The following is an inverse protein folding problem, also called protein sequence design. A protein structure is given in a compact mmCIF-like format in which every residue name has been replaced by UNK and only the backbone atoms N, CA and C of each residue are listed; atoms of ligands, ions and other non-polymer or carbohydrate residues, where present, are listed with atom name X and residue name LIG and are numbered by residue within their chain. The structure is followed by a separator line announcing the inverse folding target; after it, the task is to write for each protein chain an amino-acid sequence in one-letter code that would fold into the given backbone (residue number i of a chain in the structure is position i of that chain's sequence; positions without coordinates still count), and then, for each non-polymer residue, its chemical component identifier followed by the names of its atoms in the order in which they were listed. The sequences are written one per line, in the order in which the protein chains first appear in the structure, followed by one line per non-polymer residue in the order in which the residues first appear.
data_IF_231237017925
#
_entry.id   IF_231237017925
#
_cell.length_a   1.000
_cell.length_b   1.000
_cell.length_c   1.000
_cell.angle_alpha   90.00
_cell.angle_beta   90.00
_cell.angle_gamma   90.00
#
_symmetry.space_group_name_H-M   'P 1'
#
loop_
_entity.id
_entity.type
_entity.pdbx_description
1 polymer ?
#
# COMPACT_ATOMS: atom_id res chain seq x y z
N UNK A 1 11.70 -16.08 7.79
CA UNK A 1 11.89 -14.74 8.25
C UNK A 1 12.66 -14.90 10.26
N UNK A 2 13.77 -13.72 9.93
CA UNK A 2 14.47 -13.69 11.44
C UNK A 2 14.40 -11.90 11.73
N UNK A 3 13.49 -12.58 13.47
CA UNK A 3 13.24 -11.10 13.87
C UNK A 3 14.48 -10.93 14.88
N UNK A 4 15.21 -9.52 14.27
CA UNK A 4 16.09 -8.96 14.98
C UNK A 4 15.38 -7.74 15.70
N UNK A 5 15.79 -7.28 17.44
CA UNK A 5 15.75 -6.39 18.21
C UNK A 5 16.81 -5.84 18.67
N UNK A 6 17.05 -4.56 18.26
CA UNK A 6 18.00 -3.39 19.50
C UNK A 6 17.22 -2.91 20.66
N UNK A 7 17.82 -3.57 21.49
CA UNK A 7 17.19 -3.41 22.98
C UNK A 7 18.08 -1.72 23.23
N UNK A 8 19.11 -1.20 22.24
CA UNK A 8 19.47 0.08 22.39
C UNK A 8 18.98 1.15 21.95
N UNK A 9 17.69 0.98 20.94
CA UNK A 9 17.10 1.68 20.08
C UNK A 9 16.05 3.10 20.95
N UNK A 10 15.99 4.25 20.54
CA UNK A 10 14.61 4.61 21.39
C UNK A 10 13.04 4.01 20.79
N UNK A 11 13.41 3.55 19.74
CA UNK A 11 11.55 2.56 19.13
C UNK A 11 11.61 1.35 20.22
N UNK A 12 10.50 1.52 20.99
CA UNK A 12 9.70 0.03 21.29
C UNK A 12 10.18 -0.99 20.81
N UNK A 13 10.07 -2.12 21.93
CA UNK A 13 10.82 -3.12 21.24
C UNK A 13 9.04 -4.20 20.56
N UNK A 14 8.22 -3.54 20.96
CA UNK A 14 6.64 -4.13 20.48
C UNK A 14 6.38 -3.45 18.83
N UNK A 15 7.05 -2.51 18.86
CA UNK A 15 6.93 -1.53 17.77
C UNK A 15 8.09 -2.23 16.79
N UNK A 16 9.38 -2.47 17.27
CA UNK A 16 9.99 -2.95 16.36
C UNK A 16 9.77 -4.41 15.75
N UNK A 17 9.07 -5.65 16.32
CA UNK A 17 8.49 -6.46 16.35
C UNK A 17 7.47 -6.43 15.22
N UNK A 18 6.61 -5.56 15.46
CA UNK A 18 5.52 -5.33 14.43
C UNK A 18 5.86 -4.84 12.95
N UNK A 19 6.60 -3.97 12.93
CA UNK A 19 7.42 -3.27 11.61
C UNK A 19 8.06 -4.21 10.72
N UNK A 20 8.85 -5.22 11.75
CA UNK A 20 9.85 -6.19 10.95
C UNK A 20 8.66 -7.10 10.22
N UNK A 21 7.80 -7.54 11.50
CA UNK A 21 6.01 -8.25 10.48
C UNK A 21 5.85 -7.98 9.40
N UNK A 22 5.25 -6.41 9.57
CA UNK A 22 4.76 -5.86 8.83
C UNK A 22 6.00 -6.09 6.89
N UNK A 23 7.11 -5.59 6.96
CA UNK A 23 8.06 -5.69 6.13
C UNK A 23 7.98 -6.73 5.77
N UNK A 24 8.18 -8.02 6.36
CA UNK A 24 8.21 -9.41 5.77
C UNK A 24 6.50 -9.85 4.84
N UNK A 25 5.43 -9.57 4.90
CA UNK A 25 4.41 -9.04 4.98
C UNK A 25 4.48 -8.61 3.43
N UNK A 26 4.29 -7.75 3.67
CA UNK A 26 5.04 -6.24 2.20
C UNK A 26 5.87 -6.83 0.83
N UNK A 27 7.12 -7.39 1.75
CA UNK A 27 8.33 -8.19 0.91
C UNK A 27 7.89 -9.51 0.41
N UNK A 28 6.46 -10.22 0.63
CA UNK A 28 5.95 -11.46 0.31
C UNK A 28 7.02 -12.66 1.17
N UNK A 29 7.93 -12.62 2.45
CA UNK A 29 8.49 -13.26 3.03
C UNK A 29 7.69 -13.81 3.85
N UNK A 30 6.81 -13.39 4.33
CA UNK A 30 5.10 -13.84 4.95
C UNK A 30 4.12 -13.96 4.19
N UNK A 31 3.47 -14.73 3.64
CA UNK A 31 2.12 -15.32 2.85
C UNK A 31 1.07 -15.66 3.95
N UNK A 32 -0.12 -15.23 3.56
CA UNK A 32 -1.32 -15.06 3.82
C UNK A 32 -1.53 -16.66 4.61
N UNK A 33 -1.89 -17.19 6.12
CA UNK A 33 -2.07 -18.37 6.44
C UNK A 33 -0.86 -18.90 6.72
N UNK A 34 0.25 -18.35 6.84
CA UNK A 34 2.05 -18.81 7.23
C UNK A 34 1.23 -18.24 9.36
N UNK A 35 1.76 -19.84 9.65
CA UNK A 35 2.04 -19.42 11.00
C UNK A 35 3.43 -18.90 11.80
N UNK A 36 3.00 -17.70 12.37
CA UNK A 36 3.96 -16.93 13.58
C UNK A 36 4.44 -17.86 14.78
N UNK A 37 5.70 -17.74 15.00
CA UNK A 37 6.14 -18.36 16.45
C UNK A 37 5.18 -17.94 17.76
N UNK A 38 4.51 -18.81 18.09
CA UNK A 38 3.74 -18.71 20.03
C UNK A 38 4.74 -17.53 20.32
N UNK A 39 3.42 -17.09 21.33
CA UNK A 39 4.38 -15.39 22.17
C UNK A 39 5.55 -15.82 23.15
N UNK A 40 5.56 -17.40 23.75
CA UNK A 40 6.36 -17.53 24.44
C UNK A 40 7.68 -17.66 24.02
N UNK A 41 7.39 -18.91 22.43
CA UNK A 41 8.49 -19.27 21.78
C UNK A 41 9.66 -17.95 20.96
N UNK A 42 8.45 -16.87 20.43
CA UNK A 42 9.25 -15.35 20.33
C UNK A 42 9.76 -14.90 21.25
N UNK A 43 9.23 -14.57 22.83
CA UNK A 43 9.54 -14.20 23.58
C UNK A 43 11.44 -14.80 24.03
N UNK A 44 11.40 -16.02 23.86
CA UNK A 44 12.44 -16.84 24.16
C UNK A 44 13.63 -16.70 23.67
N UNK A 45 12.92 -16.44 22.33
CA UNK A 45 13.99 -16.44 21.44
C UNK A 45 14.80 -15.06 21.27
N UNK A 46 14.25 -14.19 21.32
CA UNK A 46 14.61 -12.80 21.47
C UNK A 46 15.46 -12.32 22.72
N UNK A 47 15.22 -13.21 23.89
CA UNK A 47 15.48 -12.86 25.13
C UNK A 47 14.83 -11.55 25.49
N UNK A 48 13.47 -11.44 25.58
CA UNK A 48 13.05 -10.43 26.02
C UNK A 48 11.05 -10.93 26.97
N UNK A 49 10.84 -9.50 27.26
CA UNK A 49 9.66 -10.27 28.02
C UNK A 49 8.29 -10.71 27.03
N UNK A 50 7.69 -11.07 27.51
CA UNK A 50 6.50 -12.24 27.08
C UNK A 50 5.38 -11.16 27.22
N UNK A 51 5.15 -10.11 27.59
CA UNK A 51 4.55 -8.73 27.73
C UNK A 51 4.43 -7.97 26.45
N UNK A 52 5.72 -7.75 26.26
CA UNK A 52 6.31 -6.94 24.61
C UNK A 52 6.04 -7.91 23.44
N UNK A 53 6.43 -9.06 23.18
CA UNK A 53 6.09 -10.10 22.33
C UNK A 53 3.67 -9.93 21.80
N UNK A 54 3.88 -10.48 23.11
CA UNK A 54 2.07 -10.02 23.48
C UNK A 54 1.52 -8.53 23.21
N UNK A 55 1.70 -7.45 23.20
CA UNK A 55 1.68 -6.56 22.62
C UNK A 55 1.67 -6.14 21.05
N UNK A 56 3.24 -6.54 20.76
CA UNK A 56 3.27 -6.36 19.26
C UNK A 56 2.19 -7.49 18.23
N UNK A 57 2.09 -8.65 18.53
CA UNK A 57 1.12 -9.69 18.47
C UNK A 57 -0.80 -9.07 18.77
N UNK A 58 -0.50 -8.46 19.54
CA UNK A 58 -2.36 -7.98 19.76
C UNK A 58 -2.15 -6.54 19.07
N UNK A 59 -1.51 -5.51 19.01
CA UNK A 59 -1.24 -4.58 17.88
C UNK A 59 -1.89 -4.93 16.53
N UNK A 60 -1.02 -5.77 16.11
CA UNK A 60 -1.06 -6.70 14.67
C UNK A 60 -2.42 -7.21 14.25
N UNK A 61 -2.90 -8.22 15.46
CA UNK A 61 -4.10 -8.45 15.10
C UNK A 61 -5.30 -7.29 15.16
N UNK A 62 -5.56 -6.39 16.04
CA UNK A 62 -6.26 -5.43 15.81
C UNK A 62 -5.97 -4.21 14.80
N UNK A 63 -5.09 -4.28 13.80
CA UNK A 63 -4.67 -3.93 12.62
C UNK A 63 -5.04 -5.11 11.34
N UNK A 64 -5.42 -6.19 11.77
CA UNK A 64 -6.35 -6.92 10.94
C UNK A 64 -4.69 -7.56 10.30
N UNK A 65 -3.56 -7.34 10.46
CA UNK A 65 -2.46 -8.62 9.73
C UNK A 65 -2.42 -9.84 10.28
N UNK A 66 -2.63 -10.26 11.73
CA UNK A 66 -2.50 -11.52 12.25
C UNK A 66 -3.39 -11.75 12.83
N UNK A 67 -3.73 -12.92 12.51
CA UNK A 67 -5.46 -13.64 13.35
C UNK A 67 -5.09 -14.72 13.82
N UNK A 68 -5.46 -14.54 15.30
CA UNK A 68 -5.49 -15.26 16.74
C UNK A 68 -6.39 -17.11 16.42
N UNK A 69 -6.05 -17.93 16.22
CA UNK A 69 -6.57 -19.32 16.10
C UNK A 69 -6.86 -19.75 17.60
N UNK A 70 -7.07 -19.65 18.61
CA UNK A 70 -7.35 -20.40 20.03
C UNK A 70 -5.74 -20.75 20.31
N UNK A 71 -6.04 -22.16 20.56
CA UNK A 71 -4.31 -22.98 21.03
C UNK A 71 -3.42 -23.13 19.82
N UNK A 72 -4.19 -22.65 18.25
CA UNK A 72 -3.37 -22.91 16.95
C UNK A 72 -2.24 -21.63 16.78
N UNK A 73 -2.77 -20.86 17.67
CA UNK A 73 -1.15 -19.89 17.87
C UNK A 73 -1.92 -18.78 16.92
N UNK A 74 -0.93 -17.88 16.44
CA UNK A 74 -1.08 -16.79 15.81
C UNK A 74 -0.60 -17.13 13.74
N UNK A 75 -1.39 -16.07 12.88
CA UNK A 75 -1.56 -16.76 11.84
C UNK A 75 -1.83 -15.19 10.78
N UNK A 76 -0.24 -15.52 9.85
CA UNK A 76 -0.70 -14.30 8.86
C UNK A 76 -2.64 -14.07 8.40
N UNK A 77 -3.16 -12.93 8.64
CA UNK A 77 -4.22 -12.78 8.14
C UNK A 77 -4.45 -13.27 6.32
N UNK A 78 -5.62 -13.59 5.83
CA UNK A 78 -5.90 -13.54 4.81
C UNK A 78 -7.17 -12.60 4.42
N UNK A 79 -7.03 -11.52 3.92
CA UNK A 79 -7.88 -10.70 4.25
C UNK A 79 -8.89 -11.41 2.53
N UNK A 80 -10.35 -11.48 2.89
CA UNK A 80 -11.32 -11.97 2.26
C UNK A 80 -11.35 -11.30 0.66
N UNK A 81 -11.55 -11.04 -0.64
CA UNK A 81 -11.87 -10.27 -1.42
C UNK A 81 -12.91 -9.21 -0.85
N UNK A 82 -13.93 -9.60 -0.39
CA UNK A 82 -15.16 -8.59 0.26
C UNK A 82 -14.56 -7.63 0.95
N UNK A 83 -13.59 -7.84 2.25
CA UNK A 83 -13.03 -7.16 3.31
C UNK A 83 -11.79 -6.51 2.67
N UNK A 84 -11.05 -7.06 1.17
CA UNK A 84 -10.00 -5.98 0.95
C UNK A 84 -10.26 -4.43 0.39
N UNK A 85 -11.50 -4.55 -0.25
CA UNK A 85 -11.64 -3.00 -0.59
C UNK A 85 -12.09 -2.28 -0.16
N UNK A 86 -12.83 -2.35 1.49
CA UNK A 86 -12.90 -1.52 2.61
C UNK A 86 -11.77 -1.35 3.42
N UNK A 87 -11.29 -2.31 3.61
CA UNK A 87 -9.68 -1.86 4.47
C UNK A 87 -8.91 -1.59 3.74
N UNK A 88 -8.92 -1.48 2.44
CA UNK A 88 -7.89 -0.87 1.32
C UNK A 88 -8.11 0.69 1.94
N UNK A 89 -9.21 1.37 1.18
CA UNK A 89 -9.98 2.40 1.73
C UNK A 89 -9.58 3.32 2.90
N UNK A 90 -9.83 2.41 4.06
CA UNK A 90 -9.67 2.93 5.67
C UNK A 90 -8.23 2.84 5.33
N UNK A 91 -7.15 2.21 5.05
CA UNK A 91 -5.91 2.00 5.16
C UNK A 91 -5.57 3.22 4.17
N UNK A 92 -5.74 3.57 3.21
CA UNK A 92 -5.39 4.46 2.31
C UNK A 92 -5.86 6.22 2.81
N UNK A 93 -6.96 6.18 3.34
CA UNK A 93 -7.27 7.11 4.44
C UNK A 93 -6.26 7.53 5.41
N UNK A 94 -5.91 6.56 6.31
CA UNK A 94 -5.33 6.66 7.31
C UNK A 94 -4.00 6.98 6.93
N UNK A 95 -3.35 6.58 5.49
CA UNK A 95 -1.94 7.20 5.04
C UNK A 95 -2.09 8.49 4.64
N UNK A 96 -3.14 8.60 4.44
CA UNK A 96 -3.48 10.72 3.76
C UNK A 96 -3.20 10.82 4.60
N UNK A 97 -3.83 11.50 5.81
CA UNK A 97 -4.02 11.75 7.06
C UNK A 97 -2.67 11.79 7.85
N UNK A 98 -1.88 10.52 8.02
CA UNK A 98 -0.45 10.55 7.97
C UNK A 98 0.53 11.42 7.54
N UNK A 99 0.49 10.98 6.29
CA UNK A 99 1.68 12.22 5.34
C UNK A 99 1.16 13.59 5.21
N UNK A 100 -0.13 13.64 6.00
CA UNK A 100 -0.44 15.19 5.90
C UNK A 100 0.32 15.49 7.38
N UNK A 101 0.10 15.39 8.36
CA UNK A 101 0.52 15.35 9.80
C UNK A 101 2.09 15.35 9.22
N UNK A 102 3.18 14.31 8.89
CA UNK A 102 4.14 14.50 8.12
C UNK A 102 4.92 15.92 7.72
N UNK A 103 3.71 16.32 6.60
CA UNK A 103 4.36 17.26 5.95
C UNK A 103 4.25 18.21 6.80
N UNK A 104 2.64 18.67 7.57
CA UNK A 104 2.42 19.95 8.44
C UNK A 104 3.97 20.05 9.25
N UNK A 105 4.24 18.61 9.73
CA UNK A 105 5.82 18.55 10.87
C UNK A 105 7.28 18.97 10.22
N UNK A 106 7.16 18.78 8.71
CA UNK A 106 8.32 19.18 8.37
C UNK A 106 7.93 20.49 7.61
N UNK A 107 7.10 21.07 7.61
CA UNK A 107 6.85 22.44 6.97
C UNK A 107 7.17 23.38 8.19
N UNK A 108 6.25 23.01 9.44
CA UNK A 108 6.75 23.74 10.44
C UNK A 108 7.92 23.84 10.93
N UNK A 109 8.85 23.29 10.90
CA UNK A 109 10.54 23.31 11.22
C UNK A 109 11.18 24.14 9.99
N UNK A 110 10.56 24.70 8.91
CA UNK A 110 10.97 25.32 7.79
C UNK A 110 11.41 24.56 6.76
N UNK A 111 10.90 23.04 6.41
CA UNK A 111 11.46 21.91 5.27
C UNK A 111 10.58 22.72 4.10
N UNK A 112 10.89 22.80 3.13
CA UNK A 112 10.54 22.93 1.72
C UNK A 112 9.74 22.02 1.35
N UNK A 113 9.01 21.96 0.17
CA UNK A 113 7.98 21.13 -0.48
C UNK A 113 8.61 20.42 -1.19
N UNK A 114 9.69 20.44 -1.90
CA UNK A 114 10.86 19.84 -2.73
C UNK A 114 11.27 18.15 -1.85
N UNK A 115 12.03 19.18 -0.15
CA UNK A 115 12.50 18.18 -0.04
C UNK A 115 11.85 17.28 0.69
N UNK A 116 10.32 17.64 1.10
CA UNK A 116 9.40 16.66 1.27
C UNK A 116 8.88 15.36 0.93
N UNK A 117 9.03 15.71 -1.30
CA UNK A 117 9.03 15.05 -1.64
C UNK A 117 9.63 13.80 -2.33
N UNK A 118 10.98 14.57 -2.11
CA UNK A 118 12.28 13.71 -2.43
C UNK A 118 12.18 12.67 -1.53
N UNK A 119 12.19 13.22 -0.25
CA UNK A 119 12.09 11.96 1.09
C UNK A 119 11.12 10.83 0.81
N UNK A 120 9.90 11.37 0.73
CA UNK A 120 8.50 10.78 0.50
C UNK A 120 8.68 9.91 -0.25
N UNK A 121 9.36 10.03 -1.71
CA UNK A 121 9.51 9.12 -3.07
C UNK A 121 10.63 8.39 -3.20
N UNK A 122 11.84 8.77 -2.01
CA UNK A 122 12.89 7.44 -1.91
C UNK A 122 12.46 6.55 -0.81
N UNK A 123 11.24 6.93 0.08
CA UNK A 123 10.38 6.04 1.30
C UNK A 123 10.15 5.24 0.60
N UNK A 124 9.23 5.44 -0.10
CA UNK A 124 7.64 4.64 -1.47
C UNK A 124 9.10 4.05 -2.18
N UNK A 125 10.32 4.47 -2.68
CA UNK A 125 10.90 3.23 -3.67
C UNK A 125 11.87 2.00 -2.75
N UNK A 126 11.83 2.47 -1.74
CA UNK A 126 12.73 1.43 -0.61
C UNK A 126 11.80 0.37 -0.04
N UNK A 127 10.38 1.03 0.27
CA UNK A 127 9.48 -0.05 0.46
C UNK A 127 8.80 -0.96 -0.80
N UNK A 128 9.08 -0.32 -1.76
CA UNK A 128 7.94 -1.24 -2.82
C UNK A 128 9.24 -1.90 -3.66
N UNK A 129 10.78 -1.60 -2.91
CA UNK A 129 11.76 -2.42 -4.20
C UNK A 129 12.02 -1.51 -5.42
N UNK A 130 11.53 -0.16 -5.81
CA UNK A 130 11.98 0.53 -6.85
C UNK A 130 12.36 1.18 -7.09
N UNK A 131 14.00 0.75 -7.55
CA UNK A 131 15.19 1.31 -7.69
C UNK A 131 15.96 -0.05 -7.75
N UNK A 132 15.72 -1.56 -7.38
CA UNK A 132 16.78 -2.06 -7.43
C UNK A 132 16.26 -3.16 -8.43
N UNK A 133 15.65 -3.03 -9.43
CA UNK A 133 15.28 -3.89 -10.48
C UNK A 133 15.52 -3.01 -11.73
N UNK A 134 16.47 -3.61 -13.25
CA UNK A 134 16.60 -2.97 -13.81
C UNK A 134 15.95 -3.23 -15.03
N UNK A 135 14.71 -3.66 -14.63
CA UNK A 135 13.85 -4.39 -15.61
C UNK A 135 12.24 -4.46 -14.90
N UNK A 136 11.90 -3.14 -15.23
CA UNK A 136 10.18 -3.58 -14.18
C UNK A 136 9.79 -3.15 -15.74
N UNK A 137 8.77 -3.68 -16.09
CA UNK A 137 7.69 -3.82 -17.34
C UNK A 137 6.95 -2.64 -17.17
N UNK A 138 6.91 -1.99 -18.01
CA UNK A 138 5.54 -1.22 -17.56
C UNK A 138 4.64 -1.46 -17.49
N UNK A 139 3.59 -1.12 -16.89
CA UNK A 139 2.10 -1.48 -16.47
C UNK A 139 1.71 -1.81 -17.25
N UNK A 140 0.84 -2.71 -18.12
CA UNK A 140 -0.24 -2.33 -19.18
C UNK A 140 -1.89 -1.67 -18.88
N UNK A 141 -1.89 -0.21 -19.56
CA UNK A 141 -2.84 0.07 -18.95
C UNK A 141 -2.84 1.91 -19.33
N UNK A 142 -2.30 2.13 -20.05
CA UNK A 142 -2.34 3.91 -20.14
C UNK A 142 -2.25 3.77 -21.63
N UNK A 143 -3.14 3.10 -22.75
CA UNK A 143 -2.90 3.56 -24.43
C UNK A 143 -4.25 4.39 -24.48
N UNK A 144 -4.03 5.38 -24.20
CA UNK A 144 -5.20 6.30 -24.97
C UNK A 144 -4.89 6.96 -26.07
N UNK A 145 -5.93 6.45 -26.78
CA UNK A 145 -5.81 6.34 -28.88
C UNK A 145 -5.61 7.37 -28.72
N UNK A 146 -4.66 8.01 -29.23
CA UNK A 146 -5.00 9.20 -30.17
C UNK A 146 -4.71 8.80 -32.00
N UNK A 147 -5.89 8.30 -32.83
CA UNK A 147 -5.75 8.08 -33.96
C UNK A 147 -5.98 9.43 -34.46
N UNK A 148 -4.97 10.78 -34.95
CA UNK A 148 -5.08 11.29 -36.14
C UNK A 148 -5.28 10.49 -37.37
N UNK A 149 -6.30 10.53 -37.96
CA UNK A 149 -6.22 10.06 -39.57
C UNK A 149 -6.16 11.43 -40.31
N UNK A 150 -5.53 11.98 -41.19
CA UNK A 150 -5.23 12.73 -42.12
C UNK A 150 -4.88 11.82 -43.25
N UNK A 151 -6.49 11.60 -44.66
CA UNK A 151 -5.86 11.91 -45.77
C UNK A 151 -6.81 11.19 -46.59
N UNK A 152 -7.94 12.52 -47.29
CA UNK A 152 -8.02 12.24 -48.97
C UNK A 152 -9.39 12.08 -49.22
N UNK A 153 -9.37 13.49 -49.75
CA UNK A 153 -10.33 13.58 -51.15
C UNK A 153 -10.73 12.20 -51.81
N UNK A 154 -12.14 12.36 -52.55
CA UNK A 154 -12.53 12.75 -53.45
C UNK A 154 -14.24 12.92 -53.90
N UNK A 155 -14.55 13.87 -54.10
CA UNK A 155 -15.46 14.45 -55.45
C UNK A 155 -16.55 13.23 -55.60
N UNK A 156 -17.89 14.02 -55.68
CA UNK A 156 -19.30 13.19 -56.55
C UNK A 156 -20.11 13.55 -56.29
N UNK A 157 -20.66 15.01 -56.78
CA UNK A 157 -22.13 15.23 -57.46
C UNK A 157 -23.11 15.05 -57.27
N UNK A 158 -23.61 16.13 -56.27
CA UNK A 158 -25.08 16.40 -57.29
C UNK A 158 -26.90 15.71 -56.13
N UNK A 159 -27.16 16.74 -56.48
CA UNK A 159 -28.78 16.93 -56.73
C UNK A 159 -30.17 16.45 -55.60
N UNK A 160 -30.41 17.56 -55.08
CA UNK A 160 -31.39 18.39 -54.90
C UNK A 160 -32.65 17.87 -54.17
N UNK A 161 -33.80 18.90 -54.02
CA UNK A 161 -35.04 19.04 -53.58
C UNK A 161 -34.96 18.07 -52.06
N UNK A 162 -36.19 19.36 -51.54
CA UNK A 162 -36.70 20.14 -51.44
C UNK A 162 -38.05 19.95 -50.20
N UNK A 163 -38.24 21.20 -49.82
CA UNK A 163 -40.00 21.25 -49.43
C UNK A 163 -39.81 20.08 -47.44
N UNK A 164 -39.89 21.26 -46.68
CA UNK A 164 -41.09 22.14 -46.30
C UNK A 164 -42.09 21.74 -45.14
N UNK A 165 -42.41 22.46 -44.13
CA UNK A 165 -43.38 23.28 -43.34
C UNK A 165 -44.02 21.94 -42.19
N UNK A 166 -43.42 22.23 -40.93
CA UNK A 166 -44.84 23.42 -40.38
C UNK A 166 -44.79 22.11 -38.88
N UNK A 167 -44.71 23.31 -37.59
CA UNK A 167 -45.84 23.82 -37.38
C UNK A 167 -45.91 23.20 -35.90
N UNK A 168 -45.99 23.57 -35.07
CA UNK A 168 -46.44 24.59 -33.64
C UNK A 168 -47.05 23.04 -32.82
N UNK A 169 -47.02 23.10 -31.92
CA UNK A 169 -47.66 23.21 -30.52
C UNK A 169 -46.81 22.68 -29.20
#
# INVERSE_FOLDING_TARGET
MVIRIDQKSEEPLDLQIRSQIIAAIATGELVPGTALPSVRALASDLGINLHTVNKAYAVLRDEGYVLMRGRSGAYIADPCEDDRADRARIELAKMEDGLFELALAHRARGGSWGEFLECAQAQAARAYGVGERPDADPVPGASGESRADAGRAKAGTSTKRETAVGGAL
#
